data_IF_143783312242
#
_entry.id   IF_143783312242
#
_cell.length_a   1.000
_cell.length_b   1.000
_cell.length_c   1.000
_cell.angle_alpha   90.00
_cell.angle_beta   90.00
_cell.angle_gamma   90.00
#
_symmetry.space_group_name_H-M   'P 1'
#
loop_
_entity.id
_entity.type
_entity.pdbx_description
1 polymer ?
#
# COMPACT_ATOMS: atom_id res chain seq x y z
N UNK A 1 -18.49 -14.71 8.53
CA UNK A 1 -17.54 -13.99 7.73
C UNK A 1 -16.13 -14.46 7.51
N UNK A 2 -15.89 -15.02 5.86
CA UNK A 2 -14.96 -15.69 5.84
C UNK A 2 -14.01 -15.01 5.98
N UNK A 3 -13.08 -15.24 6.81
CA UNK A 3 -11.82 -14.32 7.16
C UNK A 3 -11.06 -14.27 5.70
N UNK A 4 -10.37 -13.27 5.33
CA UNK A 4 -9.52 -13.12 3.92
C UNK A 4 -8.00 -13.51 4.43
N UNK A 5 -7.84 -14.34 5.52
CA UNK A 5 -7.14 -15.38 6.28
C UNK A 5 -6.88 -16.58 5.33
N UNK A 6 -8.07 -17.16 4.64
CA UNK A 6 -7.98 -18.45 3.65
C UNK A 6 -7.43 -18.01 2.50
N UNK A 7 -7.46 -17.01 2.24
CA UNK A 7 -7.17 -16.33 0.90
C UNK A 7 -5.73 -16.19 0.41
N UNK A 8 -5.14 -16.23 1.51
CA UNK A 8 -3.40 -15.55 1.27
C UNK A 8 -2.72 -17.12 0.86
N UNK A 9 -3.14 -17.47 0.16
CA UNK A 9 -2.37 -19.10 -0.15
C UNK A 9 -0.71 -18.92 -0.43
N UNK A 10 -0.33 -18.02 -0.83
CA UNK A 10 1.25 -17.87 -1.30
C UNK A 10 2.35 -17.23 -0.05
N UNK A 11 0.95 -16.96 1.11
CA UNK A 11 2.21 -16.55 2.41
C UNK A 11 2.21 -17.66 3.39
N UNK A 12 0.62 -18.43 3.24
CA UNK A 12 1.01 -19.52 3.96
C UNK A 12 1.73 -20.63 3.41
N UNK A 13 2.12 -20.45 1.68
CA UNK A 13 2.99 -21.34 1.21
C UNK A 13 4.15 -21.59 1.35
N UNK A 14 5.02 -19.80 1.73
CA UNK A 14 6.26 -19.40 1.87
C UNK A 14 6.53 -19.12 3.23
N UNK A 15 5.50 -19.54 4.03
CA UNK A 15 5.96 -19.52 5.67
C UNK A 15 7.60 -20.40 6.30
N UNK A 16 7.45 -21.36 5.50
CA UNK A 16 9.00 -22.43 5.46
C UNK A 16 10.60 -21.80 4.78
N UNK A 17 9.98 -20.10 4.28
CA UNK A 17 11.24 -20.00 3.23
C UNK A 17 10.85 -18.85 4.04
N UNK A 18 12.89 -18.22 3.60
CA UNK A 18 12.76 -16.68 3.63
C UNK A 18 12.40 -16.01 2.96
N UNK A 19 11.14 -15.53 2.98
CA UNK A 19 10.38 -14.68 2.13
C UNK A 19 11.14 -13.64 1.64
N UNK A 20 12.13 -13.12 1.76
CA UNK A 20 13.17 -12.29 1.07
C UNK A 20 13.68 -12.59 -0.02
N UNK A 21 14.15 -14.15 -0.38
CA UNK A 21 14.64 -14.91 -1.91
C UNK A 21 13.59 -15.53 -2.06
N UNK A 22 13.03 -15.60 -3.72
CA UNK A 22 12.33 -16.51 -3.83
C UNK A 22 12.77 -16.76 -5.14
N UNK A 23 12.66 -18.26 -5.98
CA UNK A 23 13.18 -18.91 -7.01
C UNK A 23 12.04 -18.26 -8.23
N UNK A 24 11.83 -18.03 -9.03
CA UNK A 24 11.30 -17.36 -10.09
C UNK A 24 10.44 -19.04 -10.28
N UNK A 25 11.47 -20.18 -10.45
CA UNK A 25 10.92 -21.51 -10.76
C UNK A 25 9.73 -21.80 -9.94
N UNK A 26 9.83 -21.91 -8.63
CA UNK A 26 9.17 -22.27 -7.30
C UNK A 26 7.79 -21.17 -7.60
N UNK A 27 7.67 -19.98 -7.87
CA UNK A 27 6.59 -19.08 -7.73
C UNK A 27 5.77 -19.58 -9.28
N UNK A 28 6.42 -20.13 -10.24
CA UNK A 28 6.06 -20.78 -11.38
C UNK A 28 5.42 -22.07 -10.82
N UNK A 29 5.57 -22.63 -10.17
CA UNK A 29 4.76 -24.30 -9.74
C UNK A 29 4.03 -23.78 -8.46
N UNK A 30 4.17 -23.03 -8.08
CA UNK A 30 3.08 -22.61 -6.63
C UNK A 30 1.85 -22.22 -7.56
N UNK A 31 2.13 -21.41 -8.17
CA UNK A 31 0.59 -20.82 -9.41
C UNK A 31 0.25 -21.62 -10.19
N UNK A 32 1.10 -22.48 -10.33
CA UNK A 32 0.12 -23.84 -11.34
C UNK A 32 -0.72 -24.52 -9.95
N UNK A 33 0.01 -25.24 -9.08
CA UNK A 33 -0.40 -26.38 -8.31
C UNK A 33 -1.76 -25.95 -7.89
N UNK A 34 -1.96 -24.82 -7.36
CA UNK A 34 -2.74 -23.92 -6.69
C UNK A 34 -3.92 -23.08 -7.29
N UNK A 35 -3.62 -22.92 -8.60
CA UNK A 35 -4.68 -22.07 -9.44
C UNK A 35 -4.78 -20.46 -9.15
N UNK A 36 -3.92 -20.09 -8.73
CA UNK A 36 -3.45 -18.75 -8.06
C UNK A 36 -3.27 -18.06 -9.33
N UNK A 37 -3.91 -16.89 -8.89
CA UNK A 37 -3.60 -15.56 -10.09
C UNK A 37 -2.66 -14.56 -9.85
N UNK A 38 -1.18 -15.03 -10.70
CA UNK A 38 -0.05 -14.64 -10.09
C UNK A 38 0.78 -13.98 -10.93
N UNK A 39 1.52 -12.73 -10.73
CA UNK A 39 2.11 -11.82 -11.86
C UNK A 39 3.53 -11.65 -11.00
N UNK A 40 4.41 -11.63 -11.70
CA UNK A 40 5.92 -11.70 -10.76
C UNK A 40 6.61 -10.75 -11.83
N UNK A 41 7.21 -9.83 -11.10
CA UNK A 41 8.12 -8.20 -11.64
C UNK A 41 9.40 -8.48 -11.55
N UNK A 42 10.25 -8.12 -12.18
CA UNK A 42 11.54 -8.10 -12.05
C UNK A 42 11.87 -6.72 -12.61
N UNK A 43 12.82 -6.17 -11.28
CA UNK A 43 12.73 -4.21 -12.23
C UNK A 43 14.34 -4.47 -11.98
N UNK A 44 15.26 -5.45 -11.81
CA UNK A 44 16.50 -5.06 -11.67
C UNK A 44 17.51 -5.48 -11.35
N UNK A 45 18.46 -5.87 -12.06
CA UNK A 45 19.46 -7.50 -10.96
C UNK A 45 20.38 -6.30 -10.37
N UNK A 46 20.29 -7.13 -9.08
CA UNK A 46 21.24 -7.04 -7.12
C UNK A 46 22.65 -7.34 -8.07
N UNK A 47 23.43 -7.02 -6.93
CA UNK A 47 24.61 -7.40 -6.75
C UNK A 47 24.82 -8.57 -5.86
N UNK A 48 25.49 -9.66 -5.88
CA UNK A 48 25.61 -10.44 -4.42
C UNK A 48 26.05 -10.36 -3.37
N UNK A 49 24.72 -10.61 -2.46
CA UNK A 49 24.74 -9.87 -1.16
C UNK A 49 23.99 -8.73 -1.06
N UNK A 50 23.61 -7.58 -2.06
CA UNK A 50 23.33 -6.41 -2.28
C UNK A 50 21.49 -6.58 -1.68
N UNK A 51 21.20 -5.66 -0.95
CA UNK A 51 20.06 -5.61 0.09
C UNK A 51 19.57 -4.89 -1.68
N UNK A 52 17.37 -4.93 -1.78
CA UNK A 52 16.71 -4.21 -1.92
C UNK A 52 17.16 -2.40 -1.63
N UNK A 53 17.39 -2.58 -0.13
CA UNK A 53 17.23 -1.30 0.57
C UNK A 53 18.66 0.01 -0.27
N UNK A 54 19.93 -1.17 0.39
CA UNK A 54 20.93 -0.56 -0.47
C UNK A 54 21.18 -0.38 -2.07
N UNK A 55 20.66 -0.99 -2.55
CA UNK A 55 20.13 -0.57 -4.38
C UNK A 55 19.38 0.80 -4.01
N UNK A 56 18.52 0.55 -3.61
CA UNK A 56 17.14 1.63 -3.75
C UNK A 56 17.39 3.10 -3.39
N UNK A 57 18.85 3.50 -2.26
CA UNK A 57 19.50 4.16 -1.38
C UNK A 57 20.66 4.67 -2.67
N UNK A 58 21.34 3.86 -3.66
CA UNK A 58 22.49 4.05 -4.32
C UNK A 58 21.94 4.65 -5.70
N UNK A 59 20.16 4.48 -5.92
CA UNK A 59 19.57 4.92 -7.38
C UNK A 59 19.36 6.23 -6.83
N UNK A 60 18.25 6.22 -5.93
CA UNK A 60 17.49 7.30 -5.41
C UNK A 60 18.64 8.93 -5.75
N UNK A 61 19.71 8.73 -5.63
CA UNK A 61 20.87 9.82 -5.52
C UNK A 61 21.42 10.43 -7.38
N UNK A 62 21.02 9.20 -8.23
CA UNK A 62 21.11 9.30 -9.70
C UNK A 62 19.72 9.53 -9.96
N UNK A 63 19.48 10.53 -11.13
CA UNK A 63 18.08 10.90 -11.65
C UNK A 63 17.53 9.62 -12.57
N UNK A 64 18.05 8.48 -12.49
CA UNK A 64 17.65 7.55 -13.33
C UNK A 64 15.80 6.97 -13.31
N UNK A 65 15.23 7.28 -14.23
CA UNK A 65 14.14 7.84 -13.44
C UNK A 65 12.80 6.42 -14.07
N UNK A 66 13.44 4.92 -15.06
CA UNK A 66 12.44 4.14 -15.48
C UNK A 66 13.13 2.78 -14.60
N UNK A 67 12.67 2.89 -13.25
CA UNK A 67 12.66 1.79 -12.81
C UNK A 67 11.28 1.33 -12.33
N UNK A 68 10.79 0.10 -12.38
CA UNK A 68 9.70 -0.41 -11.92
C UNK A 68 8.90 -1.25 -12.92
N UNK A 69 7.13 -1.62 -12.71
CA UNK A 69 6.36 -2.10 -13.95
C UNK A 69 6.35 -1.29 -15.04
N UNK A 70 6.57 -0.46 -14.80
CA UNK A 70 6.03 0.46 -16.53
C UNK A 70 7.28 0.14 -17.41
N UNK A 71 8.31 -0.48 -17.00
CA UNK A 71 9.14 -1.68 -18.34
C UNK A 71 8.08 -2.63 -18.25
N UNK A 72 7.89 -2.91 -19.96
CA UNK A 72 7.15 -3.91 -20.37
C UNK A 72 7.86 -5.20 -20.07
N UNK A 73 9.56 -5.13 -20.64
CA UNK A 73 10.22 -6.52 -19.91
C UNK A 73 10.50 -6.44 -18.53
N UNK A 74 9.73 -5.73 -17.24
CA UNK A 74 9.93 -6.01 -15.58
C UNK A 74 8.85 -7.18 -15.73
N UNK A 75 7.80 -7.59 -16.48
CA UNK A 75 6.62 -8.81 -16.08
C UNK A 75 7.33 -9.72 -16.48
N UNK A 76 8.23 -10.68 -16.13
CA UNK A 76 8.72 -11.73 -16.69
C UNK A 76 7.76 -13.10 -16.35
N UNK A 77 6.61 -12.98 -15.42
CA UNK A 77 5.77 -14.41 -15.41
C UNK A 77 4.05 -13.67 -15.35
N UNK A 78 3.40 -14.65 -16.08
CA UNK A 78 1.80 -14.71 -15.67
C UNK A 78 1.49 -15.93 -15.83
N UNK A 79 1.13 -16.19 -14.14
CA UNK A 79 0.27 -17.89 -14.12
C UNK A 79 -1.05 -17.62 -15.56
N UNK A 80 -1.18 -19.18 -15.84
CA UNK A 80 -2.58 -19.42 -16.52
C UNK A 80 -3.58 -18.88 -15.83
N UNK A 81 -3.60 -18.71 -14.61
CA UNK A 81 -5.03 -17.75 -13.59
C UNK A 81 -4.96 -16.33 -14.01
N UNK A 82 -3.94 -15.94 -14.22
CA UNK A 82 -3.70 -14.33 -13.83
C UNK A 82 -4.00 -13.79 -15.62
N UNK A 83 -3.42 -15.04 -16.70
CA UNK A 83 -3.99 -14.62 -18.09
C UNK A 83 -5.52 -14.76 -18.08
N UNK A 84 -6.28 -15.92 -17.64
CA UNK A 84 -7.36 -16.10 -18.03
C UNK A 84 -8.39 -15.24 -16.71
N UNK A 85 -8.17 -14.66 -15.78
CA UNK A 85 -8.71 -13.63 -15.46
C UNK A 85 -8.56 -11.99 -15.51
N UNK A 86 -7.62 -11.51 -16.64
CA UNK A 86 -6.95 -10.38 -17.11
C UNK A 86 -7.62 -10.43 -18.29
N UNK A 87 -8.06 -11.29 -18.80
CA UNK A 87 -8.43 -11.56 -20.24
C UNK A 87 -7.09 -11.51 -21.20
N UNK A 88 -6.25 -12.17 -21.46
CA UNK A 88 -5.04 -11.79 -21.85
C UNK A 88 -4.48 -13.19 -22.45
N UNK A 89 -4.33 -13.17 -23.61
CA UNK A 89 -3.86 -14.37 -24.65
C UNK A 89 -2.26 -14.86 -24.10
N UNK A 90 -1.05 -13.95 -23.90
CA UNK A 90 -0.34 -14.83 -23.62
C UNK A 90 0.79 -13.23 -22.73
N UNK A 91 1.80 -13.63 -22.24
CA UNK A 91 2.84 -12.80 -21.65
C UNK A 91 3.38 -11.60 -22.20
N UNK A 92 3.26 -11.56 -23.71
CA UNK A 92 3.44 -10.53 -24.29
C UNK A 92 2.64 -9.53 -23.99
N UNK A 93 1.34 -10.21 -24.06
CA UNK A 93 0.17 -9.07 -24.54
C UNK A 93 -0.21 -8.43 -22.78
N UNK A 94 0.05 -9.31 -21.51
CA UNK A 94 0.34 -8.76 -20.98
C UNK A 94 1.71 -8.14 -20.17
N UNK A 95 2.87 -7.90 -20.83
CA UNK A 95 3.91 -6.96 -20.38
C UNK A 95 3.36 -5.85 -21.67
N UNK A 96 2.90 -5.87 -22.39
CA UNK A 96 2.72 -4.43 -23.31
C UNK A 96 1.61 -3.42 -22.72
N UNK A 97 0.55 -4.15 -22.39
CA UNK A 97 -1.35 -3.95 -21.38
C UNK A 97 -0.76 -3.42 -19.69
N UNK A 98 -0.22 -4.10 -19.05
CA UNK A 98 -0.04 -3.47 -18.13
C UNK A 98 0.96 -2.59 -17.29
N UNK A 99 2.34 -2.72 -18.32
CA UNK A 99 3.13 -1.26 -18.40
C UNK A 99 2.43 -0.38 -18.67
N UNK A 100 1.51 -0.13 -19.69
CA UNK A 100 0.69 1.35 -19.81
C UNK A 100 -0.07 1.58 -18.65
N UNK A 101 -1.10 0.32 -18.30
CA UNK A 101 -1.79 0.27 -17.04
C UNK A 101 -1.01 1.16 -15.89
N UNK A 102 0.20 0.86 -15.81
CA UNK A 102 0.94 1.45 -14.65
C UNK A 102 1.82 2.60 -15.13
N UNK A 103 1.69 3.08 -16.69
CA UNK A 103 2.10 4.08 -16.48
C UNK A 103 0.66 5.08 -16.51
N UNK A 104 -0.41 4.77 -16.68
CA UNK A 104 -1.31 5.99 -17.04
C UNK A 104 -2.14 5.76 -16.01
N UNK A 105 -2.73 5.19 -15.68
CA UNK A 105 -3.75 4.93 -13.98
C UNK A 105 -2.95 5.56 -12.87
N UNK A 106 -3.33 6.44 -12.39
CA UNK A 106 -3.46 7.26 -11.21
C UNK A 106 -2.69 6.68 -10.27
N UNK A 107 -3.91 5.58 -9.54
CA UNK A 107 -3.33 4.53 -8.83
C UNK A 107 -2.24 3.82 -8.59
N UNK A 108 -2.30 3.23 -9.75
CA UNK A 108 -1.05 2.14 -9.90
C UNK A 108 0.54 3.25 -9.85
N UNK A 109 0.34 4.01 -10.21
CA UNK A 109 1.60 5.10 -9.70
C UNK A 109 1.89 5.45 -8.24
N UNK A 110 0.38 5.57 -7.97
CA UNK A 110 0.49 6.12 -6.22
C UNK A 110 1.15 4.62 -5.62
N UNK A 111 0.77 3.63 -6.11
CA UNK A 111 0.62 2.06 -5.36
C UNK A 111 2.22 1.62 -5.47
N UNK A 112 2.84 2.37 -7.05
CA UNK A 112 4.48 2.20 -7.06
C UNK A 112 5.04 2.40 -6.05
N UNK A 113 5.14 4.47 -5.64
CA UNK A 113 5.65 5.34 -5.01
C UNK A 113 5.82 4.60 -3.37
N UNK A 114 4.33 4.03 -3.54
CA UNK A 114 4.76 3.32 -2.11
C UNK A 114 4.89 2.60 -1.91
N UNK A 115 5.34 1.22 -2.92
CA UNK A 115 6.45 -0.04 -2.72
C UNK A 115 7.37 0.85 -2.86
N UNK A 116 8.13 1.96 -3.59
CA UNK A 116 9.62 2.26 -3.25
C UNK A 116 9.88 2.82 -1.67
N UNK A 117 9.09 3.28 -1.47
CA UNK A 117 8.80 4.26 -0.04
C UNK A 117 9.33 3.43 1.14
N UNK A 118 8.13 2.56 1.04
CA UNK A 118 8.16 0.92 2.39
C UNK A 118 9.36 0.33 2.01
N UNK A 119 9.99 -0.34 0.67
CA UNK A 119 11.66 -0.75 0.26
C UNK A 119 12.45 -0.22 0.91
N UNK A 120 12.62 1.14 0.64
CA UNK A 120 13.54 2.17 1.25
C UNK A 120 13.96 1.93 2.63
N UNK A 121 12.83 1.79 3.57
CA UNK A 121 13.12 1.62 4.54
C UNK A 121 12.67 0.46 5.22
N UNK A 122 13.36 -0.75 4.01
CA UNK A 122 13.55 -2.19 4.78
C UNK A 122 11.97 -2.37 5.37
N UNK A 123 10.58 -2.03 4.40
CA UNK A 123 9.77 -2.61 5.28
C UNK A 123 9.44 -3.86 3.97
N UNK A 124 9.43 -4.91 3.84
CA UNK A 124 9.15 -5.63 2.82
C UNK A 124 7.47 -6.60 3.13
N UNK A 125 6.97 -6.02 3.85
CA UNK A 125 5.71 -6.51 4.61
C UNK A 125 4.69 -6.45 2.95
N UNK A 126 3.71 -7.21 3.18
CA UNK A 126 2.73 -7.45 1.75
C UNK A 126 2.00 -6.16 1.85
N UNK A 127 1.12 -5.58 1.14
CA UNK A 127 0.49 -4.46 0.70
C UNK A 127 -0.40 -4.81 0.00
N UNK A 128 -1.94 -5.21 0.60
CA UNK A 128 -3.09 -4.99 -0.32
C UNK A 128 -3.57 -3.77 -0.74
N UNK A 129 -3.82 -3.83 -2.23
CA UNK A 129 -4.50 -2.60 -2.93
C UNK A 129 -5.84 -3.35 -3.18
N UNK A 130 -7.01 -2.78 -3.60
CA UNK A 130 -7.92 -2.85 -4.07
C UNK A 130 -8.05 -2.08 -5.28
N UNK A 131 -8.89 -2.86 -6.78
CA UNK A 131 -8.66 -2.56 -7.69
C UNK A 131 -10.67 -3.05 -8.24
N UNK A 132 -11.17 -1.76 -8.87
CA UNK A 132 -12.21 -2.39 -9.51
C UNK A 132 -12.06 -2.19 -11.06
N UNK A 133 -11.88 -3.42 -11.32
CA UNK A 133 -11.84 -3.73 -12.76
C UNK A 133 -13.21 -3.50 -13.48
N UNK A 134 -13.33 -2.68 -14.03
CA UNK A 134 -14.54 -1.95 -14.50
C UNK A 134 -15.34 -3.23 -15.62
N UNK A 135 -16.34 -3.41 -16.44
CA UNK A 135 -16.88 -4.13 -16.82
C UNK A 135 -16.72 -3.22 -18.47
N UNK A 136 -16.81 -4.30 -19.46
CA UNK A 136 -16.79 -3.70 -20.90
C UNK A 136 -17.91 -3.41 -21.45
N UNK A 137 -18.75 -3.13 -22.31
CA UNK A 137 -19.82 -3.11 -23.35
C UNK A 137 -20.40 -4.05 -23.78
N UNK A 138 -19.23 -4.64 -23.97
CA UNK A 138 -19.89 -6.75 -24.09
C UNK A 138 -20.40 -7.43 -23.48
N UNK A 139 -20.19 -7.12 -22.19
CA UNK A 139 -21.39 -7.60 -21.01
C UNK A 139 -20.53 -8.68 -19.91
N UNK A 140 -19.29 -8.15 -19.92
CA UNK A 140 -17.98 -8.40 -18.70
C UNK A 140 -19.33 -7.25 -17.40
N UNK A 141 -19.08 -8.16 -16.15
CA UNK A 141 -19.62 -7.66 -14.65
C UNK A 141 -18.32 -6.85 -14.45
N UNK A 142 -18.58 -5.98 -13.99
CA UNK A 142 -17.59 -4.94 -12.88
C UNK A 142 -17.31 -6.24 -11.92
N UNK A 143 -16.08 -6.42 -11.64
CA UNK A 143 -15.24 -7.00 -10.37
C UNK A 143 -14.58 -6.55 -9.73
N UNK A 144 -14.77 -6.40 -8.34
CA UNK A 144 -13.32 -5.96 -7.41
C UNK A 144 -12.18 -7.05 -6.94
N UNK A 145 -10.87 -7.04 -6.85
CA UNK A 145 -9.92 -7.70 -6.68
C UNK A 145 -9.07 -7.06 -5.13
N UNK A 146 -8.96 -8.48 -4.58
CA UNK A 146 -8.04 -7.68 -3.55
C UNK A 146 -6.62 -7.61 -4.69
N UNK A 147 -5.40 -7.28 -4.50
CA UNK A 147 -4.13 -7.04 -5.05
C UNK A 147 -3.14 -7.17 -4.23
N UNK A 148 -2.65 -8.14 -4.10
CA UNK A 148 -1.54 -8.30 -3.10
C UNK A 148 -0.28 -7.91 -3.21
N UNK A 149 0.56 -7.16 -3.25
CA UNK A 149 2.12 -6.77 -3.62
C UNK A 149 3.03 -7.71 -2.53
N UNK A 150 3.83 -8.34 -2.82
CA UNK A 150 4.65 -8.92 -1.70
C UNK A 150 6.13 -8.06 -2.47
N UNK A 151 7.32 -7.13 -2.05
CA UNK A 151 8.41 -6.81 -2.24
C UNK A 151 9.43 -7.97 -2.12
N UNK A 152 9.93 -8.47 -3.51
CA UNK A 152 10.96 -9.60 -2.94
C UNK A 152 12.51 -9.45 -3.74
N UNK A 153 13.24 -10.04 -3.59
CA UNK A 153 14.53 -10.59 -3.96
C UNK A 153 14.04 -11.74 -4.93
N UNK A 154 13.89 -11.52 -6.13
CA UNK A 154 13.56 -12.91 -6.96
C UNK A 154 14.89 -13.48 -7.79
N UNK A 155 14.59 -14.62 -7.59
CA UNK A 155 16.46 -15.58 -8.17
C UNK A 155 15.49 -15.71 -9.34
N UNK A 156 16.24 -15.12 -10.64
CA UNK A 156 15.93 -16.42 -11.78
C UNK A 156 16.68 -17.58 -12.25
N UNK A 157 16.60 -18.45 -13.31
CA UNK A 157 16.81 -19.65 -13.77
C UNK A 157 18.05 -19.72 -13.76
N UNK A 158 19.17 -18.27 -13.86
CA UNK A 158 20.34 -18.36 -14.23
C UNK A 158 21.17 -18.08 -12.89
N UNK A 159 20.26 -17.89 -11.46
CA UNK A 159 20.45 -17.85 -10.55
C UNK A 159 20.73 -16.29 -10.43
N UNK A 160 20.34 -15.10 -11.30
CA UNK A 160 20.67 -13.70 -11.04
C UNK A 160 19.82 -13.32 -10.03
N UNK A 161 20.00 -12.56 -8.88
CA UNK A 161 18.99 -11.61 -7.99
C UNK A 161 18.71 -10.65 -8.64
N UNK A 162 16.89 -10.37 -8.27
CA UNK A 162 16.40 -8.86 -8.84
C UNK A 162 16.00 -8.83 -7.92
N UNK A 163 15.91 -7.30 -7.40
CA UNK A 163 14.81 -6.81 -6.76
C UNK A 163 13.38 -6.83 -7.84
N UNK A 164 12.70 -7.14 -7.09
CA UNK A 164 11.30 -7.39 -8.08
C UNK A 164 9.90 -7.77 -7.08
N UNK A 165 8.72 -7.96 -7.58
CA UNK A 165 7.51 -7.34 -6.69
C UNK A 165 6.75 -9.01 -7.39
N UNK A 166 5.94 -9.59 -6.50
CA UNK A 166 5.21 -10.34 -6.89
C UNK A 166 4.03 -10.11 -6.39
N UNK A 167 3.21 -10.31 -7.09
CA UNK A 167 1.13 -9.64 -7.45
C UNK A 167 0.42 -10.78 -7.11
N UNK A 168 0.08 -11.14 -6.34
CA UNK A 168 -1.59 -11.79 -6.32
C UNK A 168 -2.50 -10.97 -6.91
N UNK A 169 -3.24 -11.62 -7.12
CA UNK A 169 -5.04 -11.11 -7.86
C UNK A 169 -5.47 -12.09 -7.31
N UNK A 170 -6.59 -11.77 -6.06
CA UNK A 170 -8.15 -11.88 -5.47
C UNK A 170 -9.00 -11.95 -5.73
N UNK A 171 -10.04 -12.49 -6.78
CA UNK A 171 -11.06 -11.54 -6.84
C UNK A 171 -11.77 -11.99 -5.34
N UNK A 172 -12.45 -10.52 -5.25
CA UNK A 172 -13.10 -10.25 -3.73
C UNK A 172 -14.28 -11.06 -3.76
N UNK A 173 -14.77 -12.17 -2.72
CA UNK A 173 -16.30 -12.39 -2.49
C UNK A 173 -17.14 -11.23 -2.04
N UNK A 174 -18.40 -12.24 -2.59
CA UNK A 174 -19.74 -11.13 -2.55
C UNK A 174 -19.98 -10.37 -1.14
N UNK A 175 -19.94 -10.79 0.13
CA UNK A 175 -20.09 -9.99 1.33
C UNK A 175 -18.71 -9.58 1.33
N UNK A 176 -17.42 -9.67 0.61
CA UNK A 176 -16.37 -8.68 1.47
C UNK A 176 -16.88 -7.40 -0.07
N UNK A 177 -16.98 -7.16 -1.09
CA UNK A 177 -17.83 -6.18 -1.53
C UNK A 177 -18.58 -5.98 -0.83
N UNK A 178 -19.78 -6.20 -0.44
CA UNK A 178 -20.65 -5.37 0.15
C UNK A 178 -20.40 -4.86 1.43
N UNK A 179 -19.86 -5.56 2.19
CA UNK A 179 -19.17 -4.87 3.62
C UNK A 179 -17.94 -3.35 2.74
N UNK A 180 -17.30 -3.75 1.88
CA UNK A 180 -15.88 -2.55 1.65
C UNK A 180 -17.16 -1.68 0.81
N UNK A 181 -17.98 -1.83 -0.15
CA UNK A 181 -18.58 -0.82 -0.78
C UNK A 181 -19.17 -0.09 -0.10
N UNK A 182 -19.96 -0.41 0.96
CA UNK A 182 -20.50 0.00 1.98
C UNK A 182 -19.19 1.47 2.76
N UNK A 183 -17.94 0.39 2.95
CA UNK A 183 -16.91 1.62 3.51
C UNK A 183 -16.31 2.84 2.64
N UNK A 184 -16.22 2.47 1.13
CA UNK A 184 -15.88 2.81 0.33
C UNK A 184 -16.85 4.16 0.01
N UNK A 185 -18.28 3.95 0.18
CA UNK A 185 -19.05 4.71 -0.72
C UNK A 185 -19.31 5.66 0.82
N UNK A 186 -18.95 5.63 1.95
CA UNK A 186 -18.54 6.28 3.17
C UNK A 186 -17.55 7.48 3.36
N UNK A 187 -16.31 6.57 2.71
CA UNK A 187 -15.58 7.37 2.18
C UNK A 187 -15.44 8.51 1.10
N UNK A 188 -16.00 7.85 0.38
CA UNK A 188 -15.95 8.70 -1.10
C UNK A 188 -16.98 9.95 -1.10
N UNK A 189 -18.40 9.64 -0.22
CA UNK A 189 -19.60 10.36 -0.39
C UNK A 189 -18.99 11.55 0.37
N UNK A 190 -17.63 11.97 1.11
CA UNK A 190 -17.24 12.91 2.07
C UNK A 190 -15.85 13.48 1.02
N UNK A 191 -14.94 13.09 -0.41
CA UNK A 191 -14.38 13.83 -0.70
C UNK A 191 -13.35 13.17 -1.87
N UNK A 192 -12.90 14.23 -2.25
CA UNK A 192 -11.93 14.13 -3.36
C UNK A 192 -9.93 13.84 -2.97
N UNK A 193 -9.94 13.75 -1.55
CA UNK A 193 -8.55 14.07 -1.58
C UNK A 193 -7.80 12.45 -0.32
N UNK A 194 -6.56 12.58 -0.43
CA UNK A 194 -5.90 11.40 0.27
C UNK A 194 -7.09 10.77 1.53
N UNK A 195 -7.45 9.54 1.53
CA UNK A 195 -7.94 9.19 2.82
C UNK A 195 -7.34 8.17 3.64
N UNK A 196 -7.22 9.00 5.10
CA UNK A 196 -7.18 7.96 6.18
C UNK A 196 -8.37 7.61 7.24
N UNK A 197 -8.58 6.72 7.57
CA UNK A 197 -9.36 6.07 8.35
C UNK A 197 -8.73 5.46 9.95
N UNK A 198 -8.98 6.28 10.60
CA UNK A 198 -8.55 5.89 12.43
C UNK A 198 -9.25 5.64 13.47
N UNK A 199 -8.74 4.49 13.94
CA UNK A 199 -9.70 4.36 15.43
C UNK A 199 -9.81 4.95 16.40
N UNK A 200 -10.66 5.59 16.76
CA UNK A 200 -11.48 6.37 18.03
C UNK A 200 -10.68 6.12 18.65
N UNK A 201 -10.43 5.02 19.31
CA UNK A 201 -10.18 4.21 20.61
C UNK A 201 -8.25 3.63 20.64
N UNK A 202 -8.29 3.42 19.60
CA UNK A 202 -6.83 3.15 19.68
C UNK A 202 -5.89 4.32 18.77
N UNK A 203 -6.51 4.96 18.20
CA UNK A 203 -5.73 5.89 17.26
C UNK A 203 -5.23 5.85 16.36
N UNK A 204 -5.08 4.40 15.78
CA UNK A 204 -4.31 3.55 14.73
C UNK A 204 -5.25 3.81 13.35
N UNK A 205 -3.82 3.92 12.35
CA UNK A 205 -4.71 3.82 11.26
C UNK A 205 -4.87 2.55 10.64
N UNK A 206 -6.22 2.46 10.59
CA UNK A 206 -7.09 1.75 9.96
C UNK A 206 -7.16 1.24 9.04
N UNK A 207 -8.06 2.05 7.61
CA UNK A 207 -7.21 1.82 6.08
C UNK A 207 -6.55 3.53 5.78
N UNK A 208 -6.17 3.45 4.39
CA UNK A 208 -5.95 4.40 3.70
C UNK A 208 -6.48 3.86 2.06
N UNK A 209 -6.81 5.29 1.38
CA UNK A 209 -6.21 5.17 0.06
C UNK A 209 -5.31 4.76 -0.72
N UNK A 210 -4.75 4.96 -1.52
CA UNK A 210 -3.29 4.41 -2.53
C UNK A 210 -3.10 6.13 -2.35
N UNK A 211 -4.04 7.53 -2.53
CA UNK A 211 -3.37 8.70 -2.39
C UNK A 211 -2.88 8.92 -1.03
N UNK A 212 -3.60 8.12 0.15
CA UNK A 212 -2.85 8.20 1.45
C UNK A 212 -1.74 7.64 1.65
N UNK A 213 -1.88 6.70 0.96
CA UNK A 213 -0.60 5.59 1.29
C UNK A 213 0.67 6.30 0.89
N UNK A 214 0.16 6.56 -0.50
CA UNK A 214 1.63 7.21 -1.21
C UNK A 214 2.03 8.97 -0.77
N UNK A 215 0.99 9.33 0.13
CA UNK A 215 1.56 10.75 0.63
C UNK A 215 2.42 10.11 1.99
N UNK A 216 1.58 9.21 3.01
CA UNK A 216 2.59 9.01 4.37
C UNK A 216 3.49 8.10 4.25
N UNK A 217 3.49 7.01 3.37
CA UNK A 217 4.82 5.98 3.06
C UNK A 217 4.11 5.36 4.43
N UNK A 218 3.05 4.68 4.38
CA UNK A 218 2.92 3.81 5.53
C UNK A 218 1.68 3.15 5.33
N UNK A 219 0.85 2.06 5.69
CA UNK A 219 -0.29 1.12 5.51
C UNK A 219 -1.03 1.41 6.95
N UNK A 220 -2.15 1.51 7.05
CA UNK A 220 -3.28 1.00 7.65
C UNK A 220 -3.13 -0.97 8.14
N UNK A 221 -3.30 -0.73 9.22
CA UNK A 221 -3.89 -2.22 9.73
C UNK A 221 -4.35 -2.99 8.54
N UNK A 222 -5.91 -2.29 8.67
CA UNK A 222 -6.56 -3.65 7.32
C UNK A 222 -5.79 -3.50 5.77
N UNK A 223 -4.88 -2.85 5.95
CA UNK A 223 -4.19 -2.64 4.57
C UNK A 223 -2.94 -3.98 4.97
N UNK A 224 -2.70 -4.18 6.37
CA UNK A 224 -1.28 -4.96 6.65
C UNK A 224 -1.88 -6.54 6.89
N UNK A 225 -3.23 -6.45 7.00
CA UNK A 225 -3.97 -7.63 7.66
C UNK A 225 -3.75 -9.20 6.63
N UNK A 226 -3.08 -8.70 5.70
CA UNK A 226 -3.27 -9.91 4.43
C UNK A 226 -1.59 -10.40 5.20
N UNK A 227 -1.53 -10.36 6.49
CA UNK A 227 -0.55 -11.55 7.21
C UNK A 227 -1.23 -12.40 8.36
N UNK A 228 -1.02 -13.23 8.27
CA UNK A 228 -1.78 -14.10 9.04
C UNK A 228 -0.90 -14.69 10.35
N UNK A 229 0.55 -14.63 9.89
CA UNK A 229 1.21 -14.98 10.70
C UNK A 229 2.31 -13.78 11.56
N UNK A 230 1.62 -12.51 11.01
CA UNK A 230 2.38 -11.53 12.15
C UNK A 230 2.01 -11.40 13.22
N UNK A 231 1.62 -12.25 14.01
CA UNK A 231 1.35 -12.38 15.78
C UNK A 231 2.63 -12.83 16.58
N UNK A 232 3.46 -13.69 15.79
CA UNK A 232 4.88 -14.26 16.25
C UNK A 232 5.97 -13.53 15.56
N UNK A 233 5.97 -12.65 14.53
CA UNK A 233 7.05 -12.11 14.12
C UNK A 233 6.52 -10.59 14.95
N UNK A 234 5.57 -9.79 15.25
CA UNK A 234 5.03 -9.07 16.20
C UNK A 234 5.71 -8.60 17.62
N UNK A 235 5.86 -10.01 18.39
CA UNK A 235 6.62 -9.59 19.72
C UNK A 235 8.15 -9.60 19.52
N UNK A 236 8.83 -10.28 18.45
CA UNK A 236 10.10 -10.01 17.84
C UNK A 236 11.00 -8.43 17.57
N UNK A 237 9.54 -8.42 16.47
CA UNK A 237 9.88 -6.39 15.93
C UNK A 237 9.77 -5.59 17.31
N UNK A 238 9.09 -5.59 17.92
CA UNK A 238 9.13 -4.57 18.84
C UNK A 238 10.12 -4.52 20.25
N UNK A 239 10.91 -5.84 20.02
CA UNK A 239 12.09 -5.15 20.66
C UNK A 239 13.75 -5.13 19.96
N UNK A 240 13.11 -4.98 18.89
CA UNK A 240 14.32 -4.37 17.88
C UNK A 240 14.58 -2.99 17.89
N UNK A 241 13.19 -2.34 18.43
CA UNK A 241 13.46 -0.70 18.29
C UNK A 241 12.78 -0.12 16.50
N UNK A 242 12.67 -1.27 15.54
CA UNK A 242 11.86 -1.21 14.35
C UNK A 242 10.34 -0.38 14.58
N UNK A 243 10.52 1.17 15.01
CA UNK A 243 8.81 1.49 15.23
C UNK A 243 8.77 1.78 13.77
N UNK A 244 7.60 1.51 12.98
CA UNK A 244 6.70 1.94 12.09
C UNK A 244 5.93 2.84 12.75
N UNK A 245 4.60 3.34 12.02
CA UNK A 245 3.69 3.67 12.69
C UNK A 245 2.39 2.99 13.65
N UNK A 246 3.21 1.01 13.98
CA UNK A 246 2.46 0.80 14.50
C UNK A 246 2.93 1.06 16.38
N UNK A 247 1.61 1.69 17.06
CA UNK A 247 2.33 2.44 18.20
C UNK A 247 2.21 3.32 18.55
N UNK A 248 1.81 4.38 17.51
CA UNK A 248 1.79 5.91 17.34
C UNK A 248 -0.12 6.25 17.10
N UNK A 249 -0.49 6.84 17.99
CA UNK A 249 -1.55 7.47 17.76
C UNK A 249 -1.57 8.84 16.93
N UNK A 250 -2.11 8.28 15.96
CA UNK A 250 -1.67 9.11 14.66
C UNK A 250 -2.49 9.96 14.44
N UNK A 251 -3.04 10.73 15.10
CA UNK A 251 -3.41 12.05 15.48
C UNK A 251 -2.73 13.24 15.95
N UNK A 252 -2.13 12.20 17.27
CA UNK A 252 -0.84 12.88 17.85
C UNK A 252 0.22 13.43 17.26
N UNK A 253 0.68 12.49 15.61
CA UNK A 253 1.34 12.71 15.16
C UNK A 253 1.58 13.40 14.34
N UNK A 254 0.12 13.61 13.60
CA UNK A 254 -0.43 14.65 12.66
C UNK A 254 -0.58 15.96 13.01
N UNK A 255 -0.82 16.33 14.49
CA UNK A 255 -1.47 17.66 15.33
C UNK A 255 -0.50 17.58 16.17
N UNK A 256 0.80 17.17 16.21
CA UNK A 256 2.08 17.28 17.43
C UNK A 256 2.19 19.04 17.69
N UNK A 257 1.92 19.75 16.67
CA UNK A 257 2.48 20.90 17.07
C UNK A 257 1.40 21.89 17.10
N UNK A 258 -0.41 21.53 17.29
CA UNK A 258 -1.83 21.77 17.17
C UNK A 258 -2.58 20.61 17.74
N UNK A 259 -1.80 20.85 19.53
CA UNK A 259 -2.21 19.41 20.35
C UNK A 259 -3.47 20.47 21.04
N UNK A 260 -3.46 21.66 21.08
CA UNK A 260 -4.67 22.61 21.48
C UNK A 260 -5.48 22.45 21.07
N UNK A 261 -6.07 21.73 19.65
CA UNK A 261 -6.85 21.84 18.65
C UNK A 261 -7.62 20.13 19.19
N UNK A 262 -7.12 19.24 19.73
CA UNK A 262 -7.93 17.99 19.61
C UNK A 262 -8.69 18.29 20.88
N UNK A 263 -9.03 19.07 21.64
CA UNK A 263 -10.34 19.34 22.61
C UNK A 263 -11.75 19.83 21.21
N UNK A 264 -11.11 20.93 20.68
CA UNK A 264 -12.07 21.38 19.54
C UNK A 264 -12.61 20.43 18.38
N UNK A 265 -11.46 20.10 17.99
CA UNK A 265 -11.41 18.56 17.11
C UNK A 265 -13.07 17.37 17.72
N UNK A 266 -12.64 16.76 18.92
CA UNK A 266 -13.33 16.15 19.57
C UNK A 266 -14.61 16.51 19.64
N UNK A 267 -15.26 17.67 20.39
CA UNK A 267 -15.73 18.61 20.53
C UNK A 267 -17.12 18.43 19.30
N UNK A 268 -16.32 19.43 17.96
CA UNK A 268 -17.33 19.28 16.61
C UNK A 268 -17.72 17.94 16.32
N UNK A 269 -16.24 16.91 16.16
CA UNK A 269 -17.18 15.79 15.22
C UNK A 269 -18.26 15.32 16.58
N UNK A 270 -17.84 15.23 17.62
CA UNK A 270 -19.18 14.30 18.41
C UNK A 270 -20.51 15.55 18.18
N UNK A 271 -20.50 16.36 18.08
CA UNK A 271 -21.62 16.87 17.20
C UNK A 271 -22.08 16.57 16.09
N UNK A 272 -21.48 15.16 15.55
CA UNK A 272 -21.66 15.52 14.17
C UNK A 272 -20.93 16.03 13.37
N UNK A 273 -20.00 16.93 13.60
CA UNK A 273 -19.91 18.12 12.60
C UNK A 273 -18.73 17.51 12.20
N UNK A 274 -18.43 18.56 11.14
CA UNK A 274 -16.74 18.45 10.19
C UNK A 274 -15.93 19.70 10.88
N UNK A 275 -14.56 19.01 11.15
CA UNK A 275 -13.41 19.72 11.48
C UNK A 275 -12.16 19.80 10.56
N UNK A 276 -12.42 21.05 10.26
CA UNK A 276 -11.36 21.65 9.60
C UNK A 276 -10.01 22.67 9.91
N UNK A 277 -9.06 22.53 9.48
CA UNK A 277 -7.98 22.91 9.81
C UNK A 277 -6.19 22.62 9.27
N UNK A 278 -5.57 23.70 8.77
CA UNK A 278 -4.63 23.56 8.40
C UNK A 278 -3.35 23.39 9.21
N UNK A 279 -3.15 22.15 9.31
CA UNK A 279 -1.98 21.89 10.06
C UNK A 279 -0.51 21.75 9.68
N UNK A 280 0.60 21.81 10.51
CA UNK A 280 2.02 22.44 9.86
C UNK A 280 2.54 20.38 10.70
N UNK A 281 2.96 19.74 9.63
CA UNK A 281 3.80 18.27 9.78
C UNK A 281 4.97 18.82 10.15
N UNK A 282 5.35 18.87 11.77
CA UNK A 282 6.43 19.12 12.52
C UNK A 282 7.15 18.10 13.22
N UNK A 283 6.11 16.85 13.11
CA UNK A 283 6.74 15.78 13.80
C UNK A 283 7.68 14.46 13.64
N UNK A 284 8.51 14.15 13.87
CA UNK A 284 9.84 13.81 13.59
C UNK A 284 9.30 12.43 13.04
N UNK A 285 8.86 11.57 13.17
CA UNK A 285 7.77 10.34 12.79
C UNK A 285 7.32 10.36 11.37
N UNK A 286 6.38 11.03 11.70
CA UNK A 286 5.17 11.94 10.01
C UNK A 286 6.15 12.22 9.37
N UNK A 287 7.43 13.06 9.31
CA UNK A 287 7.87 13.31 8.51
C UNK A 287 8.96 12.47 8.09
N UNK A 288 9.22 12.04 8.79
CA UNK A 288 10.34 11.01 8.20
C UNK A 288 9.69 9.89 6.94
N UNK A 289 8.43 9.29 7.81
CA UNK A 289 7.22 8.47 7.03
C UNK A 289 6.83 9.12 5.92
N UNK A 290 6.73 10.87 5.50
CA UNK A 290 6.36 11.10 4.28
C UNK A 290 7.68 11.64 3.26
N UNK A 291 8.87 11.44 3.99
CA UNK A 291 10.18 11.64 3.26
C UNK A 291 10.75 13.19 3.30
N UNK A 292 10.01 13.78 4.25
CA UNK A 292 10.49 14.95 4.32
C UNK A 292 11.68 15.64 5.15
N UNK A 293 12.47 14.63 4.94
CA UNK A 293 13.59 14.40 5.53
C UNK A 293 13.77 14.76 7.03
N UNK A 294 14.73 14.79 7.79
CA UNK A 294 15.50 15.02 9.35
C UNK A 294 15.92 16.36 9.31
N UNK A 295 16.41 17.01 7.91
CA UNK A 295 17.44 18.01 8.14
C UNK A 295 17.13 19.38 8.79
N UNK A 296 17.92 20.16 9.18
CA UNK A 296 17.59 21.41 10.37
C UNK A 296 17.15 22.69 9.49
N UNK A 297 16.99 22.34 8.32
CA UNK A 297 16.49 23.01 7.56
C UNK A 297 15.44 22.65 6.77
N UNK A 298 14.26 22.98 7.50
CA UNK A 298 13.07 22.15 7.38
C UNK A 298 12.52 22.68 6.32
N UNK A 299 11.78 22.05 5.32
CA UNK A 299 10.85 22.45 4.38
C UNK A 299 9.58 22.43 4.89
N UNK A 300 8.78 23.73 5.33
CA UNK A 300 7.75 23.62 5.24
C UNK A 300 6.76 22.89 4.89
N UNK A 301 5.71 21.76 5.99
CA UNK A 301 4.77 21.10 5.39
C UNK A 301 3.57 21.23 5.84
N UNK A 302 2.77 21.64 5.10
CA UNK A 302 1.49 21.83 5.38
C UNK A 302 0.32 20.72 5.22
N UNK A 303 -0.21 20.40 5.36
CA UNK A 303 -1.70 19.83 5.15
C UNK A 303 -3.61 20.85 5.60
N UNK A 304 -3.84 20.86 4.64
CA UNK A 304 -5.42 21.24 5.32
C UNK A 304 -6.31 19.80 5.36
N UNK A 305 -6.48 20.02 6.50
CA UNK A 305 -7.28 18.47 7.18
C UNK A 305 -8.38 18.91 7.34
N UNK A 306 -9.71 18.02 6.75
CA UNK A 306 -10.94 17.54 7.40
C UNK A 306 -11.27 16.31 8.27
N UNK A 307 -11.89 16.43 8.94
CA UNK A 307 -11.94 15.43 10.24
C UNK A 307 -13.63 15.41 10.77
N UNK A 308 -13.75 13.70 10.08
CA UNK A 308 -15.21 13.65 10.46
C UNK A 308 -14.96 12.29 11.14
N UNK A 309 -16.31 12.02 12.08
CA UNK A 309 -16.58 10.89 12.62
C UNK A 309 -17.60 10.07 12.50
N UNK A 310 -17.40 8.71 11.82
CA UNK A 310 -18.33 7.48 11.64
C UNK A 310 -18.15 6.78 12.02
N UNK A 311 -19.19 5.27 12.12
CA UNK A 311 -19.38 4.02 12.57
C UNK A 311 -19.01 3.67 11.25
N UNK A 312 -17.70 2.76 11.64
CA UNK A 312 -17.84 1.57 10.27
C UNK A 312 -18.75 0.74 9.81
N UNK A 313 -19.24 0.36 8.63
CA UNK A 313 -20.38 -0.41 8.72
C UNK A 313 -20.70 -1.54 8.90
N UNK A 314 -19.44 -2.17 8.99
CA UNK A 314 -18.62 -3.74 9.21
C UNK A 314 -18.25 -4.32 10.59
N UNK A 315 -17.65 -3.18 11.64
CA UNK A 315 -17.29 -3.57 12.51
C UNK A 315 -17.80 -2.65 13.64
N UNK A 316 -18.86 -1.53 13.69
CA UNK A 316 -19.66 -1.03 14.47
C UNK A 316 -18.77 -0.02 15.13
N UNK A 317 -17.24 -0.10 15.23
CA UNK A 317 -16.56 0.91 15.57
C UNK A 317 -16.55 2.28 15.06
N UNK A 318 -16.69 3.44 16.14
CA UNK A 318 -16.83 4.64 16.12
C UNK A 318 -14.78 4.82 15.27
N UNK A 319 -15.11 5.26 13.83
CA UNK A 319 -13.73 5.71 13.12
C UNK A 319 -13.49 7.11 12.72
N UNK A 320 -12.08 7.59 12.92
CA UNK A 320 -12.44 9.68 12.32
C UNK A 320 -12.00 9.28 10.76
N UNK A 321 -12.74 9.64 10.06
CA UNK A 321 -12.15 9.69 8.38
C UNK A 321 -11.44 11.37 8.38
N UNK A 322 -9.99 11.40 8.30
CA UNK A 322 -9.61 12.22 7.72
C UNK A 322 -9.03 12.41 6.40
N UNK A 323 -9.66 13.00 5.56
CA UNK A 323 -9.54 14.21 3.98
C UNK A 323 -8.53 14.69 4.28
N UNK A 324 -7.18 14.70 3.52
CA UNK A 324 -6.31 15.31 2.83
C UNK A 324 -6.25 16.49 1.80
N UNK A 325 -7.14 17.44 1.78
CA UNK A 325 -6.46 17.93 0.40
C UNK A 325 -5.48 18.87 0.33
N UNK A 326 -5.01 18.56 -0.64
CA UNK A 326 -3.75 18.49 -1.72
C UNK A 326 -2.39 19.41 -0.81
N UNK A 327 -1.17 18.43 -0.94
CA UNK A 327 -0.20 19.44 -0.52
C UNK A 327 0.34 20.69 -1.38
N UNK A 328 0.20 22.07 -1.12
CA UNK A 328 0.68 22.83 -1.92
C UNK A 328 2.01 23.11 -1.50
N UNK A 329 3.21 22.41 -2.18
CA UNK A 329 4.49 22.53 -1.89
C UNK A 329 4.75 24.29 -2.85
N UNK A 330 4.53 25.23 -1.79
CA UNK A 330 5.00 26.27 -2.34
C UNK A 330 6.46 25.93 -2.43
N UNK A 331 7.16 25.56 -3.82
CA UNK A 331 8.11 25.92 -4.00
C UNK A 331 8.22 27.18 -4.55
N UNK A 332 8.84 27.58 -3.50
CA UNK A 332 9.46 28.79 -3.93
C UNK A 332 10.40 29.10 -4.58
N UNK A 333 9.86 29.52 -6.09
CA UNK A 333 10.59 29.80 -7.32
C UNK A 333 11.28 31.28 -6.47
N UNK A 334 12.92 30.64 -6.17
CA UNK A 334 13.68 31.15 -5.83
C UNK A 334 14.83 31.04 -6.10
#
# INVERSE_FOLDING_TARGET
MGSLVEELILHDLLEEEELEELKLSRLVDLSSEHDIGLLVYCFCALKPGESIRQYLSSVTSSKRSQLGPCRRESLVHLSPRALKDLNLSSLEEGQEKLSKWWDGVAMLRQEWQTHLRSAQRGDFQPFVFRAVLFGDKEGDATQAWNLINWPAVIIDEHGVRHWGMVRQGIRASGDFLQCWALRDLLAIKHTTAGITVVSVESGCVMWQNAASMAMMGCHGSLNSEAGVSSRRKRQNKIQKGEQGLQGHHYLDLLFYAHKEDLPDLNATVQRGGTFCKRVEITHPVLRYLMGLGDSPHFEEAHHDVEVTVSRDPVTLERAYTISQAGYELNRMQK
#
